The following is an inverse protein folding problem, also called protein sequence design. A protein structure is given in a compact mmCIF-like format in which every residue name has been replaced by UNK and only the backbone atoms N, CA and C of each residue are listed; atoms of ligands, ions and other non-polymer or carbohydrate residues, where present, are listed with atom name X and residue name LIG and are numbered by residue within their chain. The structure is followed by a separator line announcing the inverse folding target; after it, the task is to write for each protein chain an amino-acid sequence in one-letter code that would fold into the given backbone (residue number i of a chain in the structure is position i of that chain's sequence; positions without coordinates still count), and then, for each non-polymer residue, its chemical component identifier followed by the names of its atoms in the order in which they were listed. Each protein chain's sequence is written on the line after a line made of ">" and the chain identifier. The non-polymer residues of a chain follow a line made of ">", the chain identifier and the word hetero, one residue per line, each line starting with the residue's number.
data_IF_045507628704
#
_entry.id   IF_045507628704
#
_cell.length_a   1.000
_cell.length_b   1.000
_cell.length_c   1.000
_cell.angle_alpha   90.00
_cell.angle_beta   90.00
_cell.angle_gamma   90.00
#
_symmetry.space_group_name_H-M   'P 1'
#
loop_
_entity.id
_entity.type
_entity.pdbx_description
1 polymer ?
#
# COMPACT_ATOMS: atom_id res chain seq x y z
N UNK A 1 -56.63 46.89 30.94
CA UNK A 1 -55.79 47.11 30.09
C UNK A 1 -54.28 47.58 29.84
N UNK A 2 -54.33 48.68 30.85
CA UNK A 2 -52.27 48.88 31.31
C UNK A 2 -52.44 48.35 32.55
N UNK A 3 -52.91 47.93 33.36
CA UNK A 3 -52.72 46.80 34.84
C UNK A 3 -52.61 45.86 34.20
N UNK A 4 -53.31 45.48 33.34
CA UNK A 4 -52.89 43.74 33.05
C UNK A 4 -51.58 43.49 32.55
N UNK A 5 -51.16 44.45 31.59
CA UNK A 5 -50.15 44.56 30.68
C UNK A 5 -49.01 44.33 31.70
N UNK A 6 -49.20 45.05 32.43
CA UNK A 6 -48.07 45.56 34.23
C UNK A 6 -48.15 44.11 34.49
N UNK A 7 -48.93 43.29 34.76
CA UNK A 7 -48.87 42.65 35.65
C UNK A 7 -48.42 41.50 35.02
N UNK A 8 -48.43 41.23 33.43
CA UNK A 8 -47.67 39.96 32.88
C UNK A 8 -46.20 40.57 32.78
N UNK A 9 -45.99 41.52 32.57
CA UNK A 9 -44.44 42.38 32.49
C UNK A 9 -43.35 41.89 34.60
N UNK A 10 -44.21 41.30 35.27
CA UNK A 10 -44.01 40.87 36.24
C UNK A 10 -43.46 39.45 36.43
N UNK A 11 -44.29 38.85 35.79
CA UNK A 11 -43.89 37.09 35.40
C UNK A 11 -42.47 37.12 34.59
N UNK A 12 -41.78 38.17 34.09
CA UNK A 12 -40.63 37.97 33.68
C UNK A 12 -39.75 38.85 34.37
N UNK A 13 -39.90 38.85 35.75
CA UNK A 13 -38.79 39.65 36.11
C UNK A 13 -37.55 39.11 36.36
N UNK A 14 -37.69 37.93 36.27
CA UNK A 14 -36.09 37.29 36.66
C UNK A 14 -35.43 36.79 34.84
N UNK A 15 -35.54 38.12 34.08
CA UNK A 15 -34.90 38.00 33.04
C UNK A 15 -33.02 38.17 33.31
N UNK A 16 -32.24 37.48 32.10
CA UNK A 16 -30.73 37.43 32.17
C UNK A 16 -30.46 38.81 31.53
N UNK A 17 -30.05 40.03 32.47
CA UNK A 17 -29.70 41.00 31.65
C UNK A 17 -28.68 40.71 30.74
N UNK A 18 -27.24 39.84 30.97
CA UNK A 18 -26.34 39.56 30.05
C UNK A 18 -26.71 39.12 28.66
N UNK A 19 -27.84 38.43 28.87
CA UNK A 19 -27.95 37.29 27.54
C UNK A 19 -27.82 37.83 26.02
N UNK A 20 -27.78 39.32 26.08
CA UNK A 20 -27.42 40.05 24.91
C UNK A 20 -25.65 39.46 24.65
N UNK A 21 -25.18 40.38 25.48
CA UNK A 21 -23.23 40.17 25.81
C UNK A 21 -22.92 39.22 25.09
N UNK A 22 -23.60 38.43 26.12
CA UNK A 22 -23.69 36.81 25.96
C UNK A 22 -23.28 35.81 24.59
N UNK A 23 -24.38 36.27 24.13
CA UNK A 23 -25.08 36.05 22.71
C UNK A 23 -23.81 36.74 21.93
N UNK A 24 -23.70 37.59 21.95
CA UNK A 24 -22.78 37.83 20.87
C UNK A 24 -21.83 37.85 21.08
N UNK A 25 -20.73 37.27 22.34
CA UNK A 25 -19.31 36.74 22.51
C UNK A 25 -19.84 34.94 21.91
N UNK A 26 -20.57 34.74 22.48
CA UNK A 26 -20.26 32.83 22.08
C UNK A 26 -21.04 33.10 20.36
N UNK A 27 -21.82 33.96 19.77
CA UNK A 27 -21.76 33.81 18.22
C UNK A 27 -20.54 33.73 18.04
N UNK A 28 -19.62 35.00 18.25
CA UNK A 28 -18.14 35.61 17.57
C UNK A 28 -17.57 34.17 18.10
N UNK A 29 -17.47 33.44 18.84
CA UNK A 29 -16.40 32.08 19.36
C UNK A 29 -17.14 30.99 18.62
N UNK A 30 -18.62 30.90 18.13
CA UNK A 30 -18.96 29.54 17.62
C UNK A 30 -18.40 30.15 15.96
N UNK A 31 -18.23 31.12 15.39
CA UNK A 31 -18.05 31.29 14.01
C UNK A 31 -16.16 31.24 13.55
N UNK A 32 -15.51 31.44 14.76
CA UNK A 32 -13.94 31.31 14.86
C UNK A 32 -13.48 29.56 15.05
N UNK A 33 -14.18 28.88 15.92
CA UNK A 33 -14.24 27.86 15.69
C UNK A 33 -15.11 26.89 14.56
N UNK A 34 -16.41 27.56 14.03
CA UNK A 34 -16.40 27.19 12.11
C UNK A 34 -15.56 27.26 11.52
N UNK A 35 -15.06 28.42 11.42
CA UNK A 35 -13.98 28.24 10.50
C UNK A 35 -12.66 27.28 10.62
N UNK A 36 -12.17 27.45 12.41
CA UNK A 36 -11.29 26.07 12.04
C UNK A 36 -11.45 25.02 11.68
N UNK A 37 -12.78 24.53 12.04
CA UNK A 37 -12.95 23.23 11.82
C UNK A 37 -13.09 22.82 10.26
N UNK A 38 -13.45 24.51 9.57
CA UNK A 38 -13.62 23.85 7.99
C UNK A 38 -12.11 23.99 7.33
N UNK A 39 -11.21 24.50 7.71
CA UNK A 39 -9.92 24.93 8.01
C UNK A 39 -9.02 23.24 8.01
N UNK A 40 -9.27 23.18 9.26
CA UNK A 40 -8.97 21.62 9.35
C UNK A 40 -9.35 19.88 8.46
N UNK A 41 -10.57 20.75 7.93
CA UNK A 41 -11.21 18.93 7.01
C UNK A 41 -10.71 19.70 5.76
N UNK A 42 -10.20 20.98 5.49
CA UNK A 42 -9.52 20.98 4.39
C UNK A 42 -8.51 20.77 4.25
N UNK A 43 -7.55 20.71 5.59
CA UNK A 43 -5.95 20.16 5.80
C UNK A 43 -6.08 19.01 5.59
N UNK A 44 -7.05 18.25 6.37
CA UNK A 44 -6.98 16.63 6.19
C UNK A 44 -7.15 16.25 4.55
N UNK A 45 -8.07 16.57 3.97
CA UNK A 45 -8.24 16.43 2.85
C UNK A 45 -6.81 16.56 1.88
N UNK A 46 -6.37 17.72 1.72
CA UNK A 46 -4.91 18.02 1.27
C UNK A 46 -3.92 17.04 1.78
N UNK A 47 -4.00 16.52 2.90
CA UNK A 47 -3.05 15.57 3.50
C UNK A 47 -3.00 14.34 2.79
N UNK A 48 -4.53 13.84 2.06
CA UNK A 48 -4.91 12.62 2.61
C UNK A 48 -4.79 12.39 0.73
N UNK A 49 -5.15 13.75 -0.39
CA UNK A 49 -4.93 14.22 -1.62
C UNK A 49 -3.61 13.92 -1.96
N UNK A 50 -1.94 14.25 -0.73
CA UNK A 50 -0.47 14.19 -1.06
C UNK A 50 -0.11 13.24 -0.72
N UNK A 51 -0.58 11.96 0.45
CA UNK A 51 -0.90 10.49 0.46
C UNK A 51 -0.61 9.77 -0.31
N UNK A 52 -1.70 10.06 -1.55
CA UNK A 52 -1.86 9.23 -2.79
C UNK A 52 -0.99 9.87 -3.39
N UNK A 53 -0.91 10.88 -4.02
CA UNK A 53 -0.11 11.16 -4.84
C UNK A 53 1.47 10.46 -4.61
N UNK A 54 2.03 11.08 -3.45
CA UNK A 54 3.05 10.14 -3.12
C UNK A 54 3.90 8.64 -3.36
N UNK A 55 2.29 8.24 -3.38
CA UNK A 55 2.55 6.40 -2.91
C UNK A 55 2.42 6.49 -4.25
N UNK A 56 1.78 6.98 -5.61
CA UNK A 56 1.37 7.09 -6.70
C UNK A 56 3.50 7.21 -7.47
N UNK A 57 3.80 8.64 -7.22
CA UNK A 57 5.20 8.49 -7.33
C UNK A 57 6.36 7.60 -6.70
N UNK A 58 5.61 7.00 -5.54
CA UNK A 58 6.81 6.24 -5.27
C UNK A 58 6.65 5.00 -5.84
N UNK A 59 5.78 4.29 -6.64
CA UNK A 59 5.95 3.01 -7.33
C UNK A 59 5.98 2.81 -8.53
N UNK A 60 6.03 4.33 -9.39
CA UNK A 60 6.42 4.76 -10.39
C UNK A 60 7.98 4.72 -10.22
N UNK A 61 8.56 5.65 -9.59
CA UNK A 61 10.24 5.42 -9.11
C UNK A 61 10.57 4.46 -8.82
N UNK A 62 9.91 3.22 -8.31
CA UNK A 62 10.59 2.01 -8.14
C UNK A 62 10.26 0.78 -8.96
N UNK A 63 9.39 1.04 -10.00
CA UNK A 63 9.00 0.43 -11.58
C UNK A 63 10.39 1.13 -12.14
N UNK A 64 10.89 2.28 -12.30
CA UNK A 64 11.51 3.24 -13.11
C UNK A 64 13.05 2.40 -12.94
N UNK A 65 13.45 2.37 -11.43
CA UNK A 65 14.52 2.33 -10.80
C UNK A 65 14.76 0.70 -11.18
N UNK A 66 13.82 -0.35 -10.72
CA UNK A 66 13.57 -1.63 -11.66
C UNK A 66 14.25 -2.05 -12.04
N UNK A 67 13.28 -1.53 -13.18
CA UNK A 67 13.50 -1.71 -15.03
C UNK A 67 15.13 -1.47 -15.45
N UNK A 68 15.71 -0.34 -14.73
CA UNK A 68 16.83 0.34 -15.24
C UNK A 68 17.94 -0.83 -14.42
N UNK A 69 17.92 -1.09 -13.31
CA UNK A 69 18.67 -2.21 -12.76
C UNK A 69 18.65 -3.85 -13.75
N UNK A 70 17.39 -3.88 -13.49
CA UNK A 70 17.17 -5.35 -14.76
C UNK A 70 18.10 -5.40 -15.69
N UNK A 71 18.23 -4.65 -16.46
CA UNK A 71 18.87 -4.28 -17.50
C UNK A 71 19.91 -4.13 -17.34
N UNK A 72 20.42 -3.69 -16.73
CA UNK A 72 22.40 -3.39 -16.41
C UNK A 72 22.42 -4.71 -15.49
N UNK A 73 22.01 -5.53 -14.72
CA UNK A 73 22.04 -6.67 -14.25
C UNK A 73 22.27 -7.86 -15.73
N UNK A 74 21.07 -7.98 -16.44
CA UNK A 74 20.86 -9.12 -17.65
C UNK A 74 22.54 -8.96 -18.46
N UNK A 75 23.17 -7.30 -18.89
CA UNK A 75 24.07 -6.70 -19.46
C UNK A 75 25.25 -7.61 -18.70
N UNK A 76 25.74 -7.41 -17.62
CA UNK A 76 26.41 -7.78 -16.49
C UNK A 76 26.78 -8.83 -16.88
N UNK A 77 25.62 -9.76 -16.30
CA UNK A 77 25.62 -11.37 -15.95
C UNK A 77 25.67 -12.00 -17.85
N UNK A 78 25.47 -11.47 -18.64
CA UNK A 78 26.29 -11.80 -20.13
C UNK A 78 27.52 -11.64 -20.33
N UNK A 79 28.35 -10.93 -19.84
CA UNK A 79 29.49 -10.69 -19.99
C UNK A 79 30.49 -11.00 -19.19
N UNK A 80 29.99 -11.89 -17.71
CA UNK A 80 30.54 -12.33 -16.69
C UNK A 80 30.49 -13.77 -16.99
N UNK A 81 29.10 -14.61 -17.42
CA UNK A 81 28.72 -15.73 -17.83
C UNK A 81 28.45 -16.08 -19.61
N UNK A 82 29.39 -16.68 -19.93
CA UNK A 82 29.57 -17.07 -21.21
C UNK A 82 28.11 -18.13 -21.48
N UNK A 83 27.45 -17.59 -22.57
CA UNK A 83 26.37 -18.07 -22.89
C UNK A 83 24.65 -17.97 -21.78
N UNK A 84 25.28 -17.09 -20.24
CA UNK A 84 24.29 -17.18 -19.29
C UNK A 84 23.04 -15.89 -19.97
N UNK A 85 22.04 -16.50 -18.85
CA UNK A 85 21.33 -15.32 -18.76
C UNK A 85 20.84 -15.02 -17.74
N UNK A 86 20.67 -14.10 -17.15
CA UNK A 86 20.43 -13.32 -16.15
C UNK A 86 19.02 -12.62 -15.74
N UNK A 87 18.07 -12.49 -15.17
CA UNK A 87 16.92 -11.77 -14.70
C UNK A 87 16.43 -11.46 -13.68
N UNK A 88 15.93 -10.30 -13.04
CA UNK A 88 15.47 -9.89 -11.89
C UNK A 88 13.64 -9.74 -12.17
N UNK A 89 13.30 -10.40 -10.88
CA UNK A 89 11.69 -10.19 -11.09
C UNK A 89 11.23 -9.97 -10.02
N UNK A 90 10.41 -8.55 -9.75
CA UNK A 90 10.00 -8.15 -8.74
C UNK A 90 8.69 -8.87 -7.89
N UNK A 91 8.83 -9.05 -6.42
CA UNK A 91 7.84 -9.47 -5.84
C UNK A 91 7.11 -8.75 -5.15
N UNK A 92 5.44 -8.83 -5.53
CA UNK A 92 4.60 -8.24 -5.18
C UNK A 92 4.14 -8.85 -3.90
N UNK A 93 3.84 -8.11 -2.30
CA UNK A 93 2.60 -8.65 -1.72
C UNK A 93 1.28 -9.80 -2.12
N UNK A 94 0.87 -10.84 -2.02
CA UNK A 94 -0.24 -11.19 -2.75
C UNK A 94 -1.38 -10.73 -1.83
N UNK A 95 -2.15 -10.26 -2.53
CA UNK A 95 -3.85 -9.60 -1.51
C UNK A 95 -4.23 -10.44 -0.66
N UNK A 96 -3.34 -11.84 -0.02
CA UNK A 96 -4.21 -12.81 0.54
C UNK A 96 -3.09 -13.36 1.66
N UNK A 97 -2.03 -13.32 1.95
CA UNK A 97 -1.33 -13.60 3.22
C UNK A 97 -1.54 -12.42 4.68
N UNK A 98 -2.75 -11.93 4.63
CA UNK A 98 -3.01 -11.39 5.71
C UNK A 98 -4.19 -11.80 6.66
N UNK A 99 -4.45 -12.77 6.53
CA UNK A 99 -5.10 -13.82 7.33
C UNK A 99 -4.56 -14.97 7.80
N UNK A 100 -3.49 -14.89 9.27
CA UNK A 100 -4.21 -15.44 10.38
C UNK A 100 -2.86 -14.91 11.22
N UNK A 101 -3.51 -13.97 11.80
CA UNK A 101 -3.06 -13.01 13.36
C UNK A 101 -4.13 -12.94 13.79
N UNK A 102 -4.74 -14.21 14.56
CA UNK A 102 -5.50 -14.14 15.56
C UNK A 102 -5.47 -13.02 17.02
N UNK A 103 -6.23 -11.49 16.27
CA UNK A 103 -6.68 -11.08 17.68
C UNK A 103 -7.89 -10.33 17.13
N UNK A 104 -8.83 -11.27 18.24
CA UNK A 104 -10.19 -10.54 18.30
C UNK A 104 -10.24 -9.25 19.11
N UNK A 105 -10.43 -8.21 18.18
CA UNK A 105 -11.19 -6.78 19.00
C UNK A 105 -12.32 -6.37 17.55
N UNK A 106 -13.14 -6.41 18.01
CA UNK A 106 -14.29 -6.20 17.24
C UNK A 106 -14.66 -4.33 17.01
N UNK A 107 -14.21 -4.00 15.91
CA UNK A 107 -14.33 -2.94 16.02
C UNK A 107 -14.67 -2.32 14.09
N UNK A 108 -15.04 -1.33 14.10
CA UNK A 108 -15.05 -0.48 12.71
C UNK A 108 -14.17 0.01 12.27
N UNK A 109 -13.65 -1.03 10.98
CA UNK A 109 -11.81 -1.39 10.56
C UNK A 109 -12.13 -0.09 9.49
N UNK A 110 -11.75 0.87 10.37
CA UNK A 110 -10.97 1.90 9.16
C UNK A 110 -10.23 1.47 8.44
N UNK A 111 -10.02 1.55 7.03
CA UNK A 111 -9.16 0.54 6.22
C UNK A 111 -8.02 0.84 6.18
N UNK A 112 -7.14 0.53 6.84
CA UNK A 112 -5.74 0.74 7.62
C UNK A 112 -4.83 1.59 6.69
N UNK A 113 -4.71 2.50 6.36
CA UNK A 113 -3.66 3.17 5.70
C UNK A 113 -2.46 2.21 5.61
N UNK A 114 -2.17 1.92 6.57
CA UNK A 114 -0.85 0.94 6.18
C UNK A 114 -1.02 -0.26 5.09
N UNK A 115 -1.74 -0.61 4.87
CA UNK A 115 -2.16 -1.97 4.08
C UNK A 115 -1.78 -1.19 3.00
N UNK A 116 -1.67 -0.06 2.43
CA UNK A 116 -1.74 0.21 1.46
C UNK A 116 -0.23 0.79 1.27
N UNK A 117 0.41 0.74 1.87
CA UNK A 117 1.97 1.19 1.64
C UNK A 117 2.72 0.51 1.51
N UNK A 118 2.73 -0.92 1.15
CA UNK A 118 3.76 -2.04 1.17
C UNK A 118 3.52 -3.33 0.05
N UNK A 119 3.23 -2.61 -1.41
CA UNK A 119 2.90 -3.42 -2.85
C UNK A 119 4.53 -4.39 -3.19
N UNK A 120 5.37 -3.96 -2.65
CA UNK A 120 6.33 -4.83 -3.09
C UNK A 120 7.33 -5.56 -1.92
N UNK A 121 7.33 -6.66 -1.77
CA UNK A 121 8.31 -7.81 -0.95
C UNK A 121 9.18 -7.93 -1.38
N UNK A 122 9.80 -7.60 -2.14
CA UNK A 122 11.41 -7.78 -2.37
C UNK A 122 11.99 -8.00 -4.04
N UNK A 123 12.74 -8.91 -4.38
CA UNK A 123 13.48 -8.90 -5.72
C UNK A 123 14.18 -10.23 -5.98
N UNK A 124 13.42 -11.41 -6.63
CA UNK A 124 13.95 -12.42 -7.10
C UNK A 124 14.66 -12.79 -7.86
N UNK A 125 16.05 -13.25 -7.71
CA UNK A 125 17.06 -13.32 -9.13
C UNK A 125 16.89 -14.96 -9.86
N UNK A 126 16.67 -14.85 -11.29
CA UNK A 126 16.65 -16.24 -11.87
C UNK A 126 17.77 -15.98 -13.01
N UNK A 127 18.88 -17.02 -13.01
CA UNK A 127 19.40 -16.95 -13.91
C UNK A 127 19.63 -18.54 -14.44
N UNK A 128 20.09 -19.03 -15.21
CA UNK A 128 20.26 -19.97 -16.50
C UNK A 128 22.09 -20.00 -17.15
N UNK A 129 22.72 -21.07 -16.80
CA UNK A 129 24.14 -21.03 -16.25
C UNK A 129 24.71 -21.96 -18.09
N UNK A 130 23.18 -22.78 -19.17
CA UNK A 130 23.44 -23.64 -19.69
C UNK A 130 24.24 -23.61 -21.02
N UNK A 131 25.38 -23.51 -20.87
CA UNK A 131 25.70 -23.63 -22.11
C UNK A 131 25.64 -25.03 -23.34
N UNK A 132 24.63 -24.72 -24.14
CA UNK A 132 24.42 -25.69 -25.56
C UNK A 132 25.82 -26.08 -26.26
N UNK A 133 26.78 -26.14 -25.67
CA UNK A 133 28.78 -26.27 -25.98
C UNK A 133 28.96 -27.62 -25.96
N UNK A 134 27.96 -28.63 -25.49
CA UNK A 134 28.41 -29.93 -24.78
C UNK A 134 27.46 -31.11 -25.10
N UNK A 135 26.54 -30.65 -26.40
CA UNK A 135 26.08 -31.71 -27.43
C UNK A 135 26.64 -32.05 -28.77
N UNK A 136 27.61 -32.53 -28.97
CA UNK A 136 28.12 -32.78 -30.23
C UNK A 136 28.34 -34.37 -29.45
N UNK A 137 27.33 -35.26 -28.77
CA UNK A 137 27.68 -36.88 -29.80
C UNK A 137 26.31 -37.09 -29.36
N UNK A 138 25.65 -37.65 -30.61
CA UNK A 138 24.61 -38.71 -30.60
C UNK A 138 23.59 -38.15 -30.62
N UNK A 139 22.43 -38.40 -31.66
CA UNK A 139 21.45 -39.21 -31.67
C UNK A 139 19.83 -38.98 -31.19
N UNK A 140 19.10 -38.34 -32.15
CA UNK A 140 17.64 -38.83 -32.17
C UNK A 140 16.71 -38.41 -30.84
N UNK A 141 15.66 -37.80 -31.60
CA UNK A 141 14.13 -37.92 -30.50
C UNK A 141 13.66 -36.90 -30.10
N UNK A 142 12.71 -36.38 -30.42
CA UNK A 142 11.31 -35.89 -29.77
C UNK A 142 11.74 -34.64 -29.31
N UNK A 143 11.14 -33.19 -29.19
CA UNK A 143 10.50 -32.09 -28.34
C UNK A 143 9.54 -33.09 -27.09
N UNK A 144 9.84 -32.56 -26.04
CA UNK A 144 8.71 -32.18 -25.01
C UNK A 144 8.93 -31.12 -23.79
N UNK A 145 8.32 -30.15 -23.93
CA UNK A 145 7.71 -29.10 -23.36
C UNK A 145 7.71 -29.08 -21.91
N UNK A 146 8.34 -28.89 -21.06
CA UNK A 146 8.03 -29.20 -20.05
C UNK A 146 8.10 -27.98 -18.92
N UNK A 147 6.17 -27.68 -18.59
CA UNK A 147 5.18 -26.58 -17.50
C UNK A 147 5.61 -27.03 -16.02
N UNK A 148 7.05 -26.42 -15.78
CA UNK A 148 7.27 -26.78 -14.30
C UNK A 148 5.84 -25.68 -13.48
N UNK A 149 5.17 -26.06 -12.63
CA UNK A 149 4.17 -25.94 -11.54
C UNK A 149 4.99 -25.39 -10.56
N UNK A 150 5.16 -24.37 -9.81
CA UNK A 150 5.77 -24.40 -8.91
C UNK A 150 4.87 -24.42 -7.66
N UNK A 151 5.53 -25.50 -6.46
CA UNK A 151 4.88 -25.60 -5.15
C UNK A 151 5.60 -25.12 -4.11
N UNK A 152 5.27 -24.05 -3.45
CA UNK A 152 6.23 -23.37 -2.30
C UNK A 152 6.24 -25.19 -1.31
N UNK A 153 7.62 -24.36 -0.82
CA UNK A 153 7.84 -24.54 0.24
C UNK A 153 9.45 -25.01 0.98
N UNK A 154 10.00 -24.04 1.99
CA UNK A 154 11.33 -24.61 2.90
C UNK A 154 12.48 -24.67 2.10
N UNK A 155 13.54 -24.20 2.53
CA UNK A 155 14.58 -23.77 2.52
C UNK A 155 15.26 -24.96 2.56
N UNK A 156 15.28 -25.88 1.12
CA UNK A 156 16.96 -26.67 0.69
C UNK A 156 17.52 -27.14 -0.55
N UNK A 157 18.44 -26.34 -0.33
CA UNK A 157 19.56 -26.78 -1.66
C UNK A 157 19.24 -28.08 -1.88
N UNK A 158 18.50 -28.41 -2.74
CA UNK A 158 18.03 -29.86 -2.71
C UNK A 158 18.87 -30.19 -4.42
N UNK A 159 20.46 -30.56 -4.09
CA UNK A 159 21.01 -31.23 -4.84
C UNK A 159 20.30 -32.55 -5.35
N UNK A 160 19.66 -32.89 -5.88
CA UNK A 160 19.31 -34.19 -6.33
C UNK A 160 17.67 -34.71 -7.16
N UNK A 161 18.12 -35.43 -8.18
CA UNK A 161 17.31 -36.01 -8.87
C UNK A 161 17.84 -35.94 -10.42
N UNK A 162 18.74 -37.12 -10.73
CA UNK A 162 18.53 -37.54 -11.89
C UNK A 162 19.02 -38.94 -12.19
N UNK A 163 17.54 -39.35 -11.98
CA UNK A 163 17.14 -40.98 -11.74
C UNK A 163 16.49 -41.04 -13.16
N UNK A 164 16.70 -41.93 -13.71
CA UNK A 164 16.02 -42.58 -14.87
C UNK A 164 15.31 -43.79 -14.81
N UNK A 165 13.77 -43.59 -15.28
CA UNK A 165 12.77 -44.59 -14.53
C UNK A 165 12.39 -44.87 -16.15
N UNK A 166 12.69 -46.28 -16.73
CA UNK A 166 12.27 -46.94 -18.01
C UNK A 166 11.65 -46.10 -19.06
#
# INVERSE_FOLDING_TARGET
>A
LLHDRNEQLKQFSHVNQKALDQYVNFNEQRDQLRRRRDELALGDKKIRDLISLLDQKKDESIERTFKGVGRHFREVFSELVQCGHGALVMMKKKDGDAEDDDNDEDGPREADPKGRIDKYVGVKVKACVLCRGFLHWQGRHSVHETVVRGTEDSGGIDTDLCHPTM
#
